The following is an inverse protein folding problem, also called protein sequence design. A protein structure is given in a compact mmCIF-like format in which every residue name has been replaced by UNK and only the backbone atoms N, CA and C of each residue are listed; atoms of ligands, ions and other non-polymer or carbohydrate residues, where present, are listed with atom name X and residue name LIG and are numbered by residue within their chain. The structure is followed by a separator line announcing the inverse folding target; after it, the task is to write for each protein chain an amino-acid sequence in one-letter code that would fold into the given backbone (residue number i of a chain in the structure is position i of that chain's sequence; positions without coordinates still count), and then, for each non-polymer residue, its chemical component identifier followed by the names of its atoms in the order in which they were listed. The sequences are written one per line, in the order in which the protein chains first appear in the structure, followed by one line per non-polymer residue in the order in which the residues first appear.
data_IF_704395901195
#
_entry.id   IF_704395901195
#
_cell.length_a   1.000
_cell.length_b   1.000
_cell.length_c   1.000
_cell.angle_alpha   90.00
_cell.angle_beta   90.00
_cell.angle_gamma   90.00
#
_symmetry.space_group_name_H-M   'P 1'
#
loop_
_entity.id
_entity.type
_entity.pdbx_description
1 polymer ?
#
# COMPACT_ATOMS: atom_id res chain seq x y z
N UNK A 1 -5.28 -15.92 -7.04
CA UNK A 1 -4.16 -14.87 -7.66
C UNK A 1 -4.04 -13.81 -6.03
N UNK A 2 -2.19 -13.76 -6.15
CA UNK A 2 -2.03 -13.47 -5.05
C UNK A 2 -2.20 -11.57 -4.43
N UNK A 3 -2.59 -11.29 -5.68
CA UNK A 3 -2.59 -9.66 -5.27
C UNK A 3 -4.39 -9.13 -5.74
N UNK A 4 -5.12 -10.15 -5.08
CA UNK A 4 -6.78 -9.78 -4.85
C UNK A 4 -6.49 -8.96 -3.42
N UNK A 5 -7.63 -8.06 -3.31
CA UNK A 5 -8.11 -7.52 -2.30
C UNK A 5 -8.78 -8.68 -1.30
N UNK A 6 -8.58 -8.83 0.16
CA UNK A 6 -8.99 -9.46 1.04
C UNK A 6 -10.77 -9.42 0.79
N UNK A 7 -10.83 -10.66 1.16
CA UNK A 7 -12.78 -10.74 0.79
C UNK A 7 -13.18 -10.55 1.80
N UNK A 8 -13.23 -9.98 2.62
CA UNK A 8 -13.56 -9.10 3.79
C UNK A 8 -13.47 -7.80 3.61
N UNK A 9 -12.65 -6.77 3.11
CA UNK A 9 -12.65 -6.13 2.44
C UNK A 9 -14.23 -4.99 2.09
N UNK A 10 -14.17 -3.96 2.75
CA UNK A 10 -15.53 -3.03 2.34
C UNK A 10 -15.06 -2.61 1.18
N UNK A 11 -16.23 -2.16 0.15
CA UNK A 11 -15.64 -1.42 -0.96
C UNK A 11 -15.83 0.04 -0.56
N UNK A 12 -15.14 0.85 -0.85
CA UNK A 12 -14.69 1.97 -0.89
C UNK A 12 -14.94 2.99 -2.53
N UNK A 13 -15.88 3.62 -1.83
CA UNK A 13 -16.25 4.69 -2.82
C UNK A 13 -17.04 4.21 -4.04
N UNK A 14 -18.22 3.25 -4.09
CA UNK A 14 -18.91 2.33 -4.79
C UNK A 14 -17.85 0.69 -5.14
N UNK A 15 -16.27 1.37 -5.15
CA UNK A 15 -15.47 0.02 -5.74
C UNK A 15 -14.93 -0.75 -5.27
N UNK A 16 -13.96 -1.56 -5.61
CA UNK A 16 -12.54 -2.30 -4.92
C UNK A 16 -11.84 -1.54 -4.46
N UNK A 17 -11.31 -1.62 -3.68
CA UNK A 17 -10.36 -0.07 -2.80
C UNK A 17 -9.10 0.50 -3.44
N UNK A 18 -8.70 -1.24 -4.24
CA UNK A 18 -7.51 -1.40 -4.91
C UNK A 18 -7.62 -0.25 -6.52
N UNK A 19 -8.89 -0.31 -6.73
CA UNK A 19 -9.21 0.69 -7.99
C UNK A 19 -9.31 2.07 -8.24
N UNK A 20 -8.76 2.80 -6.48
CA UNK A 20 -8.59 3.86 -6.33
C UNK A 20 -7.57 4.13 -7.14
N UNK A 21 -6.24 3.27 -7.36
CA UNK A 21 -5.21 3.67 -8.30
C UNK A 21 -5.30 2.73 -9.57
N UNK A 22 -4.93 3.85 -10.40
CA UNK A 22 -4.97 3.48 -11.98
C UNK A 22 -4.47 2.24 -12.12
N UNK A 23 -4.91 1.48 -13.21
CA UNK A 23 -5.04 0.08 -13.65
C UNK A 23 -3.11 0.02 -14.01
N UNK A 24 -2.83 0.48 -14.94
CA UNK A 24 -1.30 0.76 -15.14
C UNK A 24 -0.45 0.57 -13.90
N UNK A 25 -0.44 1.70 -12.87
CA UNK A 25 -0.04 2.05 -12.00
C UNK A 25 0.32 0.86 -11.23
N UNK A 26 -1.00 0.22 -11.06
CA UNK A 26 -1.14 -1.36 -10.06
C UNK A 26 -0.53 -1.90 -10.50
N UNK A 27 -0.21 -2.56 -12.17
CA UNK A 27 0.28 -3.11 -12.63
C UNK A 27 1.97 -3.58 -12.83
N UNK A 28 2.51 -1.74 -12.30
CA UNK A 28 4.43 -1.40 -12.19
C UNK A 28 4.25 -1.63 -10.78
N UNK A 29 3.15 -1.47 -9.73
CA UNK A 29 3.35 -2.18 -8.71
C UNK A 29 3.56 -3.53 -8.39
N UNK A 30 2.32 -3.95 -8.64
CA UNK A 30 2.72 -5.46 -8.53
C UNK A 30 3.93 -6.37 -8.88
N UNK A 31 4.63 -5.43 -10.35
CA UNK A 31 6.11 -6.14 -10.99
C UNK A 31 6.67 -5.13 -10.52
N UNK A 32 6.95 -4.37 -9.49
CA UNK A 32 7.96 -3.95 -8.38
C UNK A 32 8.73 -5.39 -7.43
N UNK A 33 9.96 -5.14 -7.24
CA UNK A 33 11.14 -5.53 -6.65
C UNK A 33 10.06 -5.44 -4.96
N UNK A 34 10.18 -4.21 -4.55
CA UNK A 34 9.97 -3.74 -3.33
C UNK A 34 8.56 -4.32 -3.11
N UNK A 35 7.26 -4.33 -4.10
CA UNK A 35 6.36 -5.35 -3.77
C UNK A 35 6.34 -6.61 -3.79
N UNK A 36 6.75 -7.48 -4.23
CA UNK A 36 7.84 -8.77 -4.34
C UNK A 36 8.28 -9.19 -2.98
N UNK A 37 9.37 -8.23 -2.49
CA UNK A 37 10.14 -8.70 -1.19
C UNK A 37 9.48 -8.54 -0.09
N UNK A 38 9.13 -6.51 -0.17
CA UNK A 38 8.55 -6.12 0.97
C UNK A 38 6.52 -6.33 1.36
N UNK A 39 6.34 -6.15 0.54
CA UNK A 39 4.72 -6.41 0.77
C UNK A 39 4.33 -7.54 0.16
N UNK A 40 4.87 -8.68 0.19
CA UNK A 40 4.61 -10.42 -0.15
C UNK A 40 4.32 -10.70 1.74
N UNK A 41 2.90 -11.34 1.80
CA UNK A 41 2.29 -11.64 2.95
C UNK A 41 2.32 -10.74 4.23
N UNK A 42 2.40 -9.36 4.09
CA UNK A 42 2.15 -8.22 4.53
C UNK A 42 0.95 -8.18 5.38
N UNK A 43 1.05 -8.26 6.72
CA UNK A 43 -0.34 -7.83 7.25
C UNK A 43 -0.32 -6.52 7.78
N UNK A 44 -1.51 -6.24 8.29
CA UNK A 44 -2.35 -5.02 8.71
C UNK A 44 -0.94 -4.69 10.32
N UNK A 45 -0.60 -5.46 10.99
CA UNK A 45 0.18 -5.40 12.17
C UNK A 45 1.75 -4.92 11.91
N UNK A 46 2.15 -5.64 10.76
CA UNK A 46 3.58 -5.72 10.14
C UNK A 46 3.85 -3.77 9.20
N UNK A 47 2.48 -3.57 8.95
CA UNK A 47 2.24 -2.42 8.06
C UNK A 47 3.42 -1.16 8.54
N UNK A 48 3.46 -1.32 9.76
CA UNK A 48 4.44 0.02 11.05
C UNK A 48 5.75 0.26 11.04
N UNK A 49 6.24 -1.45 10.68
CA UNK A 49 7.37 -1.43 11.12
C UNK A 49 8.00 -0.90 9.31
N UNK A 50 7.31 -1.15 8.15
CA UNK A 50 7.73 -0.94 6.59
C UNK A 50 7.02 0.39 6.33
N UNK A 51 6.21 1.26 7.28
CA UNK A 51 5.90 2.83 7.16
C UNK A 51 7.28 3.30 8.01
N UNK A 52 7.90 3.01 8.88
CA UNK A 52 8.88 3.76 9.70
C UNK A 52 10.11 3.66 8.74
N UNK A 53 10.57 2.63 7.88
CA UNK A 53 11.27 2.71 7.31
C UNK A 53 11.75 3.90 5.78
N UNK A 54 10.34 4.26 5.59
CA UNK A 54 9.83 5.21 4.80
C UNK A 54 10.78 6.71 5.12
N UNK A 55 11.44 6.85 3.70
CA UNK A 55 12.20 8.21 3.84
C UNK A 55 11.68 9.62 2.72
N UNK A 56 10.93 8.91 1.91
CA UNK A 56 10.15 10.11 1.20
C UNK A 56 8.30 9.90 1.03
N UNK A 57 7.94 10.90 1.07
CA UNK A 57 6.30 10.46 0.14
C UNK A 57 6.75 10.75 -1.37
N UNK A 58 6.13 9.70 -2.68
CA UNK A 58 6.24 9.90 -3.70
C UNK A 58 5.02 9.19 -4.18
N UNK A 59 4.69 9.14 -5.56
CA UNK A 59 3.95 8.33 -6.19
C UNK A 59 4.67 7.73 -6.81
N UNK A 60 4.58 7.77 -8.18
CA UNK A 60 5.60 7.05 -9.71
C UNK A 60 6.90 8.11 -9.85
N UNK A 61 8.27 7.29 -10.49
CA UNK A 61 9.12 8.75 -11.12
C UNK A 61 9.50 7.93 -12.34
N UNK A 62 10.26 8.67 -12.80
CA UNK A 62 10.93 8.30 -14.36
C UNK A 62 10.16 7.73 -15.45
N UNK A 63 10.40 7.65 -16.78
CA UNK A 63 9.48 7.08 -18.13
C UNK A 63 9.21 6.17 -18.19
N UNK A 64 9.14 4.87 -17.31
CA UNK A 64 9.13 3.58 -16.65
C UNK A 64 7.83 3.96 -16.38
N UNK A 65 7.22 4.59 -15.16
CA UNK A 65 6.26 4.88 -14.06
C UNK A 65 6.95 3.73 -13.23
N UNK A 66 8.04 4.11 -12.29
CA UNK A 66 8.63 3.00 -11.29
C UNK A 66 8.51 3.27 -10.19
N UNK A 67 7.17 2.97 -9.26
CA UNK A 67 6.30 3.02 -7.89
C UNK A 67 7.02 3.16 -7.28
N UNK A 68 6.97 4.76 -5.84
CA UNK A 68 7.87 4.35 -4.97
C UNK A 68 7.68 3.16 -3.85
N UNK A 69 8.27 3.15 -2.53
CA UNK A 69 7.71 2.34 -1.79
C UNK A 69 6.61 2.87 -1.28
N UNK A 70 6.40 4.24 -0.96
CA UNK A 70 5.31 5.07 -0.41
C UNK A 70 4.18 4.67 -0.71
N UNK A 71 4.24 4.39 -2.32
CA UNK A 71 3.04 4.05 -3.59
C UNK A 71 2.51 2.39 -2.88
N UNK A 72 3.67 2.14 -2.66
CA UNK A 72 3.12 0.25 -2.69
C UNK A 72 2.72 0.10 -0.93
N UNK A 73 3.49 0.50 -0.49
CA UNK A 73 2.37 0.00 1.05
C UNK A 73 1.29 0.74 1.07
N UNK A 74 1.08 2.09 0.04
CA UNK A 74 -0.29 2.25 0.36
C UNK A 74 -1.38 1.43 -0.70
N UNK A 75 -0.94 1.09 -2.07
CA UNK A 75 -2.03 0.00 -2.56
C UNK A 75 -2.11 -1.37 -1.23
N UNK A 76 -1.09 -1.38 -0.60
CA UNK A 76 -0.99 -2.73 0.10
C UNK A 76 -2.43 -2.92 1.08
N UNK A 77 -2.11 -1.29 2.37
CA UNK A 77 -2.84 -0.77 2.40
C UNK A 77 -4.66 -1.26 2.26
N UNK A 78 -4.76 -0.41 0.89
CA UNK A 78 -5.69 -0.87 0.18
C UNK A 78 -6.54 -1.98 -0.10
N UNK A 79 -5.11 -3.19 -0.07
CA UNK A 79 -5.63 -4.97 -0.64
C UNK A 79 -5.73 -5.59 0.70
N UNK A 80 -5.29 -4.96 1.97
CA UNK A 80 -5.62 -5.61 3.30
C UNK A 80 -6.68 -4.79 4.03
N UNK A 81 -7.26 -3.61 3.79
CA UNK A 81 -7.77 -2.47 4.49
C UNK A 81 -7.77 -2.71 6.36
N UNK A 82 -6.74 -1.92 6.74
CA UNK A 82 -6.47 -2.52 8.14
C UNK A 82 -7.99 -1.70 8.97
N UNK A 83 -7.61 -2.19 9.69
CA UNK A 83 -8.98 -1.54 11.24
C UNK A 83 -8.61 0.18 11.53
N UNK A 84 -9.85 0.71 11.23
CA UNK A 84 -9.63 1.98 11.37
C UNK A 84 -8.66 2.61 13.17
N UNK A 85 -8.44 2.05 13.51
CA UNK A 85 -7.69 1.95 14.73
C UNK A 85 -6.08 1.92 14.34
N UNK A 86 -6.12 1.20 13.37
CA UNK A 86 -4.25 1.18 13.08
C UNK A 86 -4.17 2.19 12.70
N UNK A 87 -4.81 2.54 11.93
CA UNK A 87 -4.75 3.71 10.46
C UNK A 87 -4.58 5.09 11.17
N UNK A 88 -5.50 5.04 12.86
CA UNK A 88 -5.63 6.45 13.18
C UNK A 88 -3.84 6.40 14.34
N UNK A 89 -3.20 5.59 14.23
CA UNK A 89 -2.35 5.24 15.30
C UNK A 89 -1.22 5.48 14.62
N UNK A 90 -1.12 5.39 13.22
CA UNK A 90 -0.03 5.57 12.12
C UNK A 90 -0.25 7.52 11.73
N UNK A 91 -1.39 8.03 11.70
CA UNK A 91 -1.59 9.20 11.73
C UNK A 91 -0.92 9.91 13.08
N UNK A 92 -1.41 9.27 14.29
CA UNK A 92 -0.80 9.68 15.63
C UNK A 92 0.84 9.77 16.05
N UNK A 93 1.25 9.01 15.31
CA UNK A 93 3.13 8.70 15.01
C UNK A 93 3.79 10.12 15.01
N UNK A 94 4.18 10.62 16.09
CA UNK A 94 4.53 11.92 15.95
C UNK A 94 6.52 11.62 15.57
N UNK A 95 6.33 10.71 15.76
CA UNK A 95 8.25 10.51 15.72
C UNK A 95 8.59 9.95 14.65
N UNK A 96 7.91 9.70 13.82
CA UNK A 96 8.23 9.41 12.25
C UNK A 96 7.40 10.05 11.12
N UNK A 97 8.20 11.48 10.36
CA UNK A 97 7.40 11.99 9.57
C UNK A 97 7.99 11.85 7.97
#
# INVERSE_FOLDING_TARGET
MANRTVKDAASLKGTNPQYLIEKVTRSRIYDSRYWKEECFALSAELLVDRGMELRFVGGVYGGNIKPTPFLCLLLKMLQIQPEKDIVIEFIRQEDSK
#
